data_IF_682246108807
#
_entry.id   IF_682246108807
#
_cell.length_a   1.000
_cell.length_b   1.000
_cell.length_c   1.000
_cell.angle_alpha   90.00
_cell.angle_beta   90.00
_cell.angle_gamma   90.00
#
_symmetry.space_group_name_H-M   'P 1'
#
loop_
_entity.id
_entity.type
_entity.pdbx_description
1 polymer ?
#
# COMPACT_ATOMS: atom_id res chain seq x y z
N UNK A 1 1.37 20.78 -6.76
CA UNK A 1 2.23 20.19 -6.19
C UNK A 1 1.12 18.54 -5.85
N UNK A 2 2.22 17.24 -6.13
CA UNK A 2 1.00 16.41 -5.91
C UNK A 2 1.33 16.09 -4.32
N UNK A 3 0.38 15.65 -3.84
CA UNK A 3 0.10 15.27 -2.29
C UNK A 3 0.52 13.41 -1.82
N UNK A 4 -0.05 13.95 -0.85
CA UNK A 4 -0.01 11.97 0.10
C UNK A 4 -1.12 11.71 -0.75
N UNK A 5 -2.20 12.52 -0.98
CA UNK A 5 -3.39 11.49 -1.72
C UNK A 5 -3.44 11.17 -2.84
N UNK A 6 -2.39 11.91 -3.76
CA UNK A 6 -2.25 11.49 -5.20
C UNK A 6 -1.11 10.36 -5.00
N UNK A 7 0.03 10.09 -4.24
CA UNK A 7 0.14 8.81 -3.65
C UNK A 7 -0.25 7.84 -4.19
N UNK A 8 -1.44 8.15 -2.93
CA UNK A 8 -2.22 6.92 -2.70
C UNK A 8 -2.84 6.63 -3.79
N UNK A 9 -4.10 7.25 -4.49
CA UNK A 9 -4.54 7.11 -5.84
C UNK A 9 -3.54 6.62 -6.76
N UNK A 10 -2.39 7.13 -6.72
CA UNK A 10 -1.45 6.27 -8.07
C UNK A 10 -1.31 5.03 -7.87
N UNK A 11 -0.92 4.67 -6.57
CA UNK A 11 -0.37 3.14 -5.92
C UNK A 11 -1.98 2.40 -6.19
N UNK A 12 -3.24 3.14 -5.77
CA UNK A 12 -4.11 2.61 -6.02
C UNK A 12 -4.52 2.26 -7.47
N UNK A 13 -4.23 2.47 -8.32
CA UNK A 13 -4.39 2.92 -10.03
C UNK A 13 -3.50 1.82 -10.67
N UNK A 14 -2.16 2.23 -10.26
CA UNK A 14 -0.67 1.75 -10.84
C UNK A 14 -0.51 0.69 -10.66
N UNK A 15 -0.55 0.51 -9.55
CA UNK A 15 0.00 -0.73 -8.87
C UNK A 15 1.67 -0.36 -8.42
N UNK A 16 2.36 0.70 -8.80
CA UNK A 16 3.36 0.86 -8.80
C UNK A 16 3.60 2.20 -7.69
N UNK A 17 5.18 2.17 -6.90
CA UNK A 17 5.60 3.13 -6.14
C UNK A 17 6.48 3.73 -6.71
N UNK A 18 6.77 5.06 -7.12
CA UNK A 18 7.81 6.27 -8.02
C UNK A 18 8.16 4.95 -9.17
N UNK A 19 7.41 4.51 -10.05
CA UNK A 19 7.41 3.95 -10.97
C UNK A 19 8.06 2.30 -10.87
N UNK A 20 8.18 1.66 -9.81
CA UNK A 20 8.64 0.46 -9.32
C UNK A 20 7.74 -0.30 -8.66
N UNK A 21 7.39 -1.29 -9.23
CA UNK A 21 6.14 -2.56 -8.42
C UNK A 21 6.16 -3.58 -8.74
N UNK A 22 5.34 -4.93 -8.43
CA UNK A 22 5.56 -6.17 -8.46
C UNK A 22 6.53 -6.11 -9.22
N UNK A 23 7.01 -7.30 -9.47
CA UNK A 23 8.54 -8.13 -10.26
C UNK A 23 9.80 -7.69 -9.88
N UNK A 24 9.92 -6.45 -9.55
CA UNK A 24 11.17 -5.39 -9.54
C UNK A 24 11.98 -6.11 -8.18
N UNK A 25 13.20 -6.19 -8.51
CA UNK A 25 14.40 -6.74 -7.51
C UNK A 25 14.64 -5.85 -6.54
N UNK A 26 14.95 -6.14 -5.45
CA UNK A 26 15.37 -5.55 -4.43
C UNK A 26 16.27 -4.09 -5.05
N UNK A 27 17.05 -4.06 -5.15
CA UNK A 27 18.01 -2.99 -5.86
C UNK A 27 17.33 -2.04 -6.49
N UNK A 28 16.50 -2.23 -7.28
CA UNK A 28 15.11 -1.13 -8.00
C UNK A 28 14.42 -0.82 -7.08
N UNK A 29 13.94 -1.12 -6.08
CA UNK A 29 13.03 -0.79 -4.67
C UNK A 29 14.07 0.26 -4.03
N UNK A 30 15.42 -0.38 -3.98
CA UNK A 30 16.58 1.09 -3.24
C UNK A 30 16.81 2.03 -4.05
N UNK A 31 16.63 2.11 -5.43
CA UNK A 31 17.07 2.86 -6.01
C UNK A 31 16.15 3.74 -5.58
N UNK A 32 14.97 3.32 -6.13
CA UNK A 32 13.63 4.42 -6.03
C UNK A 32 13.50 4.65 -4.68
N UNK A 33 13.20 4.07 -3.55
CA UNK A 33 13.49 4.64 -2.16
C UNK A 33 14.13 5.10 -1.35
N UNK A 34 15.17 4.81 -1.41
CA UNK A 34 16.25 4.98 -0.49
C UNK A 34 17.11 3.73 0.23
N UNK A 35 17.85 3.32 0.58
CA UNK A 35 18.71 2.45 1.44
C UNK A 35 18.53 2.67 3.29
N UNK A 36 17.32 3.69 3.32
CA UNK A 36 16.69 3.03 4.75
C UNK A 36 15.63 2.45 5.12
N UNK A 37 16.16 0.94 5.19
CA UNK A 37 15.06 -0.08 5.35
C UNK A 37 15.27 -1.22 6.26
N UNK A 38 14.16 -2.03 6.80
CA UNK A 38 14.43 -3.49 7.64
C UNK A 38 14.35 -4.26 7.19
N UNK A 39 15.29 -5.39 6.86
CA UNK A 39 14.64 -6.69 6.32
C UNK A 39 14.75 -7.31 6.84
N UNK A 40 13.29 -8.03 6.88
CA UNK A 40 13.13 -9.46 8.10
C UNK A 40 13.20 -10.52 6.88
N UNK A 41 14.30 -11.81 7.24
CA UNK A 41 13.89 -12.84 6.26
C UNK A 41 12.96 -13.92 6.89
N UNK A 42 12.00 -14.61 6.85
CA UNK A 42 11.48 -15.71 7.29
C UNK A 42 10.54 -16.51 6.01
N UNK A 43 10.71 -17.88 6.19
CA UNK A 43 9.95 -18.95 5.14
C UNK A 43 10.70 -18.62 3.67
N UNK A 44 11.76 -18.65 3.36
CA UNK A 44 12.22 -18.20 2.10
C UNK A 44 11.25 -16.45 1.08
N UNK A 45 10.93 -16.00 2.55
CA UNK A 45 10.41 -14.75 2.08
C UNK A 45 11.53 -13.53 2.88
N UNK A 46 11.58 -12.65 2.17
CA UNK A 46 12.04 -11.22 2.42
C UNK A 46 11.03 -10.24 2.67
N UNK A 47 10.73 -9.73 4.18
CA UNK A 47 10.02 -8.64 3.89
C UNK A 47 11.24 -7.23 3.94
N UNK A 48 10.74 -6.00 3.27
CA UNK A 48 11.71 -5.01 3.56
C UNK A 48 11.15 -4.14 3.51
N UNK A 49 10.96 -3.26 4.83
CA UNK A 49 10.15 -2.09 5.73
C UNK A 49 10.69 -0.92 5.79
N UNK A 50 10.30 -0.17 4.77
CA UNK A 50 10.94 1.34 4.52
C UNK A 50 9.66 2.37 4.99
N UNK A 51 9.19 1.64 6.06
CA UNK A 51 8.17 2.78 6.63
C UNK A 51 6.87 3.09 6.18
N UNK A 52 6.38 3.59 5.46
CA UNK A 52 5.43 3.53 4.63
C UNK A 52 5.31 2.61 3.78
N UNK A 53 6.13 2.28 3.02
CA UNK A 53 5.75 1.18 2.37
C UNK A 53 6.63 -0.05 3.12
N UNK A 54 6.29 -1.24 2.76
CA UNK A 54 6.38 -2.11 2.68
C UNK A 54 6.64 -3.35 1.72
N UNK A 55 7.78 -4.53 1.51
CA UNK A 55 7.63 -4.80 0.26
C UNK A 55 7.91 -7.12 0.33
N UNK A 56 7.36 -7.03 0.05
CA UNK A 56 7.59 -8.91 -0.30
C UNK A 56 7.88 -9.71 -1.00
N UNK A 57 9.32 -9.98 -1.39
CA UNK A 57 9.86 -10.74 -2.23
C UNK A 57 10.24 -12.53 -1.78
N UNK A 58 10.36 -12.91 -2.99
CA UNK A 58 10.16 -14.33 -2.59
C UNK A 58 11.31 -15.02 -3.44
N UNK A 59 11.89 -15.65 -2.83
CA UNK A 59 13.00 -16.52 -3.79
C UNK A 59 12.30 -17.11 -4.81
N UNK A 60 12.86 -17.33 -6.23
CA UNK A 60 12.46 -17.81 -7.32
C UNK A 60 13.97 -17.79 -8.36
N UNK A 61 14.01 -19.06 -8.59
CA UNK A 61 14.90 -19.12 -9.42
C UNK A 61 16.80 -18.47 -9.11
N UNK A 62 17.03 -18.66 -8.09
CA UNK A 62 17.77 -17.83 -7.44
C UNK A 62 17.66 -15.82 -7.70
N UNK A 63 16.53 -15.74 -7.87
CA UNK A 63 15.86 -14.31 -8.14
C UNK A 63 15.45 -13.82 -6.94
N UNK A 64 15.29 -12.66 -6.18
CA UNK A 64 14.14 -12.24 -5.33
C UNK A 64 12.87 -11.22 -5.92
N UNK A 65 12.20 -11.62 -6.61
CA UNK A 65 11.09 -10.68 -7.53
C UNK A 65 10.35 -10.30 -6.33
N UNK A 66 9.83 -8.96 -6.51
CA UNK A 66 8.66 -8.38 -5.43
C UNK A 66 7.49 -9.14 -5.71
N UNK A 67 6.91 -9.81 -4.86
CA UNK A 67 5.87 -10.53 -4.72
C UNK A 67 4.24 -9.70 -4.29
N UNK A 68 4.47 -8.68 -3.47
CA UNK A 68 3.59 -8.19 -2.58
C UNK A 68 4.41 -6.47 -2.66
N UNK A 69 3.48 -5.67 -2.36
CA UNK A 69 3.66 -3.94 -1.98
C UNK A 69 2.53 -3.26 -1.02
N UNK A 70 3.10 -3.54 -0.10
CA UNK A 70 1.76 -2.50 0.78
C UNK A 70 2.38 -1.39 1.91
N UNK A 71 1.52 -0.26 1.37
CA UNK A 71 1.38 0.84 2.21
C UNK A 71 0.60 0.93 2.89
N UNK A 72 1.11 1.25 4.29
CA UNK A 72 0.82 1.19 5.67
C UNK A 72 0.89 2.97 6.14
N UNK A 73 -0.11 3.15 5.86
CA UNK A 73 -1.23 4.17 5.96
C UNK A 73 -1.45 4.58 7.32
N UNK A 74 -1.67 3.28 7.74
CA UNK A 74 -2.17 3.22 9.53
C UNK A 74 -0.55 3.91 10.45
N UNK A 75 0.91 3.94 9.84
CA UNK A 75 1.60 3.83 10.80
C UNK A 75 1.67 5.47 11.06
N UNK A 76 1.18 6.62 9.81
CA UNK A 76 1.66 7.84 9.68
C UNK A 76 0.81 8.65 10.85
N UNK A 77 0.26 7.56 11.43
CA UNK A 77 -0.83 8.53 12.74
C UNK A 77 0.17 8.86 14.19
N UNK A 78 1.91 7.89 14.21
CA UNK A 78 2.26 8.17 15.10
C UNK A 78 3.32 9.26 14.68
N UNK A 79 3.98 9.08 13.75
CA UNK A 79 5.12 10.08 12.88
C UNK A 79 5.22 9.77 11.44
N UNK A 80 4.93 11.02 10.90
CA UNK A 80 4.52 10.98 9.42
C UNK A 80 5.67 11.78 9.08
N UNK A 81 7.25 12.01 9.62
CA UNK A 81 8.48 12.78 9.56
C UNK A 81 8.78 11.06 9.57
N UNK A 82 9.07 9.97 10.35
CA UNK A 82 9.98 9.17 10.46
C UNK A 82 9.85 8.11 9.61
N UNK A 83 8.26 7.98 9.13
CA UNK A 83 7.86 7.17 8.71
C UNK A 83 7.49 6.95 6.82
N UNK A 84 7.68 7.64 6.62
CA UNK A 84 7.43 8.61 5.10
C UNK A 84 8.99 8.56 3.81
N UNK A 85 9.49 7.49 3.25
CA UNK A 85 10.98 7.53 2.75
C UNK A 85 11.15 8.74 2.03
N UNK A 86 12.24 9.70 1.96
CA UNK A 86 12.51 10.86 1.73
C UNK A 86 12.08 11.42 0.52
N UNK A 87 12.74 10.11 -1.06
CA UNK A 87 11.75 10.22 -2.33
C UNK A 87 10.52 10.43 -2.64
N UNK A 88 9.81 10.03 -1.49
CA UNK A 88 8.36 9.81 -1.40
C UNK A 88 8.28 11.55 -1.03
N UNK A 89 8.64 12.15 0.12
CA UNK A 89 8.60 13.39 0.76
C UNK A 89 8.80 14.39 -0.78
N UNK A 90 10.05 13.82 -1.55
CA UNK A 90 9.99 15.13 -2.08
C UNK A 90 9.29 15.15 -4.01
N UNK A 91 8.79 14.15 -3.66
CA UNK A 91 7.85 13.78 -4.89
C UNK A 91 6.08 13.80 -4.87
N UNK A 92 6.22 13.84 -3.50
CA UNK A 92 4.46 13.92 -2.93
C UNK A 92 4.00 15.24 -1.79
N UNK A 93 5.03 15.77 -1.28
CA UNK A 93 5.16 16.77 -0.13
C UNK A 93 4.89 16.07 1.19
N UNK A 94 4.09 16.28 1.86
CA UNK A 94 3.54 16.26 2.98
C UNK A 94 2.34 15.25 3.05
N UNK A 95 2.95 14.26 3.90
CA UNK A 95 1.78 13.39 3.95
C UNK A 95 0.62 13.31 5.57
N UNK A 96 -0.40 13.52 5.42
CA UNK A 96 -1.44 13.45 6.26
C UNK A 96 -1.38 12.71 7.38
N UNK A 97 -1.62 12.69 8.73
CA UNK A 97 -1.61 11.52 9.69
C UNK A 97 -2.72 10.63 9.82
N UNK A 98 -4.03 10.78 8.71
CA UNK A 98 -4.70 10.19 8.57
C UNK A 98 -5.20 10.54 7.27
N UNK A 99 -6.26 9.54 6.55
CA UNK A 99 -6.71 9.90 5.00
C UNK A 99 -7.78 9.20 5.24
N UNK A 100 -8.90 10.50 4.51
CA UNK A 100 -10.33 9.32 4.24
C UNK A 100 -10.70 8.07 3.26
N UNK A 101 -11.18 7.21 3.30
CA UNK A 101 -11.31 6.66 2.33
C UNK A 101 -11.99 7.52 1.30
N UNK A 102 -13.73 8.01 1.25
CA UNK A 102 -13.90 9.22 0.40
C UNK A 102 -13.35 9.42 -0.12
N UNK A 103 -12.05 10.80 0.30
CA UNK A 103 -11.37 11.32 -0.58
C UNK A 103 -10.46 10.18 -1.81
N UNK A 104 -9.85 9.59 -0.95
CA UNK A 104 -9.31 8.23 -1.84
C UNK A 104 -10.12 7.88 -3.21
N UNK A 105 -11.19 7.46 -2.59
CA UNK A 105 -12.02 7.12 -3.68
C UNK A 105 -12.40 7.85 -4.67
N UNK A 106 -12.71 9.27 -4.33
CA UNK A 106 -12.51 10.40 -5.47
C UNK A 106 -11.70 10.85 -6.00
N UNK A 107 -10.17 10.62 -5.84
CA UNK A 107 -9.29 10.62 -6.54
C UNK A 107 -9.08 9.85 -7.27
N UNK A 108 -9.06 8.10 -7.01
CA UNK A 108 -9.00 6.99 -7.47
C UNK A 108 -10.15 7.79 -9.30
N UNK A 109 -11.36 7.77 -8.84
CA UNK A 109 -12.65 7.85 -9.93
C UNK A 109 -11.79 9.42 -10.70
N UNK A 110 -11.06 10.48 -10.29
CA UNK A 110 -10.58 11.29 -11.38
C UNK A 110 -9.23 10.78 -12.45
N UNK A 111 -8.78 9.57 -11.52
CA UNK A 111 -7.57 8.79 -12.73
C UNK A 111 -8.18 7.91 -13.48
N UNK A 112 -9.79 7.67 -14.03
CA UNK A 112 -10.62 7.05 -14.46
C UNK A 112 -10.57 5.64 -14.25
N UNK A 113 -10.53 5.10 -12.84
CA UNK A 113 -10.82 3.98 -12.54
C UNK A 113 -11.82 3.81 -11.48
N UNK A 114 -12.12 2.79 -11.21
CA UNK A 114 -13.39 2.22 -10.37
C UNK A 114 -13.31 1.54 -8.64
N UNK A 115 -13.75 1.95 -7.70
CA UNK A 115 -13.21 0.99 -6.36
C UNK A 115 -14.59 0.49 -6.49
N UNK A 116 -14.69 -0.87 -6.09
CA UNK A 116 -15.60 -1.78 -5.95
C UNK A 116 -15.80 -2.00 -4.31
N UNK A 117 -16.23 -2.51 -3.58
CA UNK A 117 -16.45 -3.17 -2.32
C UNK A 117 -16.21 -4.90 -2.59
N UNK A 118 -15.23 -5.11 -1.85
CA UNK A 118 -14.88 -6.46 -1.96
C UNK A 118 -15.13 -7.75 -0.69
N UNK A 119 -16.10 -8.28 -0.94
CA UNK A 119 -17.29 -8.95 0.21
C UNK A 119 -15.74 -9.65 1.16
N UNK A 120 -15.87 -9.88 2.25
CA UNK A 120 -14.92 -10.63 2.92
C UNK A 120 -15.83 -11.92 3.09
N UNK A 121 -15.62 -13.07 2.42
CA UNK A 121 -16.02 -14.44 2.19
C UNK A 121 -15.80 -15.34 3.43
N UNK A 122 -14.73 -14.98 4.07
CA UNK A 122 -14.65 -16.10 5.14
C UNK A 122 -14.24 -15.35 6.38
N UNK A 123 -14.80 -14.03 6.35
CA UNK A 123 -15.05 -12.84 7.44
C UNK A 123 -13.68 -13.05 8.89
N UNK A 124 -12.31 -13.07 8.07
CA UNK A 124 -11.34 -12.88 8.71
C UNK A 124 -10.92 -11.62 8.86
N UNK A 125 -11.74 -10.63 8.52
CA UNK A 125 -11.69 -9.12 8.51
C UNK A 125 -12.25 -8.26 9.47
N UNK A 126 -12.24 -8.91 10.63
CA UNK A 126 -12.81 -8.10 11.15
C UNK A 126 -12.72 -6.64 11.74
N UNK A 127 -13.33 -6.06 11.89
CA UNK A 127 -12.95 -3.99 12.17
C UNK A 127 -12.64 -3.60 10.71
N UNK A 128 -12.46 -4.25 9.20
CA UNK A 128 -12.78 -3.54 8.42
C UNK A 128 -13.43 -3.72 7.41
N UNK A 129 -13.58 -2.97 6.14
CA UNK A 129 -14.17 -2.99 4.76
C UNK A 129 -12.93 -3.27 3.93
N UNK A 130 -13.33 -3.87 3.01
CA UNK A 130 -12.27 -4.19 2.13
C UNK A 130 -12.84 -4.08 1.06
N UNK A 131 -11.96 -3.28 -0.03
CA UNK A 131 -12.31 -2.38 -1.13
C UNK A 131 -11.22 -3.04 -2.31
N UNK A 132 -11.65 -3.40 -3.86
CA UNK A 132 -10.70 -3.30 -4.60
C UNK A 132 -10.80 -2.24 -5.83
N UNK A 133 -9.53 -1.84 -6.41
CA UNK A 133 -9.65 -1.49 -7.77
C UNK A 133 -9.23 -2.50 -8.59
N UNK A 134 -10.29 -2.66 -9.72
CA UNK A 134 -10.71 -4.34 -10.48
C UNK A 134 -9.06 -3.97 -11.53
N UNK A 135 -9.19 -2.52 -12.02
CA UNK A 135 -8.07 -1.94 -13.17
C UNK A 135 -6.33 -2.47 -12.98
N UNK A 136 -6.32 -2.46 -11.13
CA UNK A 136 -4.88 -3.05 -10.90
C UNK A 136 -4.54 -4.15 -10.31
N UNK A 137 -6.01 -4.45 -9.48
CA UNK A 137 -5.76 -5.45 -8.77
C UNK A 137 -5.52 -4.93 -7.69
N UNK A 138 -5.53 -4.22 -7.70
CA UNK A 138 -5.00 -3.10 -5.62
C UNK A 138 -6.23 -3.48 -4.80
N UNK A 139 -6.02 -3.56 -3.72
CA UNK A 139 -6.83 -3.77 -2.23
C UNK A 139 -6.66 -2.54 -1.88
N UNK A 140 -7.78 -2.38 -0.87
CA UNK A 140 -7.87 -0.79 -0.01
C UNK A 140 -8.54 -1.71 1.19
N UNK A 141 -7.83 -1.49 2.17
CA UNK A 141 -8.42 -1.67 3.59
C UNK A 141 -8.70 -0.39 4.20
N UNK A 142 -10.05 -0.59 4.93
CA UNK A 142 -10.84 0.63 5.51
C UNK A 142 -11.20 0.52 6.62
N UNK A 143 -10.72 1.18 7.51
CA UNK A 143 -11.01 1.08 8.90
C UNK A 143 -13.13 0.95 8.91
N UNK A 144 -13.49 0.23 9.25
CA UNK A 144 -15.39 -0.21 9.71
C UNK A 144 -15.18 0.38 10.84
N UNK A 145 -15.23 0.47 11.83
CA UNK A 145 -15.42 0.44 13.41
C UNK A 145 -14.60 1.73 13.82
N UNK A 146 -15.06 2.59 14.25
CA UNK A 146 -14.37 4.16 15.43
C UNK A 146 -13.70 3.57 16.74
N UNK A 147 -12.55 4.03 17.26
CA UNK A 147 -12.29 4.14 18.46
C UNK A 147 -11.85 4.90 19.18
N UNK A 148 -11.12 4.67 20.07
CA UNK A 148 -10.80 6.17 20.92
C UNK A 148 -9.37 6.54 20.49
N UNK A 149 -8.62 5.89 19.51
CA UNK A 149 -7.47 6.14 18.33
C UNK A 149 -7.85 6.69 17.22
N UNK A 150 -8.81 6.06 16.39
CA UNK A 150 -9.13 6.35 14.82
C UNK A 150 -10.48 6.20 14.43
N UNK A 151 -11.05 6.78 13.64
CA UNK A 151 -12.27 7.17 13.23
C UNK A 151 -12.31 5.91 11.68
N UNK A 152 -13.59 6.02 12.11
CA UNK A 152 -14.19 4.97 11.05
C UNK A 152 -14.02 5.39 9.37
N UNK A 153 -13.83 5.05 8.55
CA UNK A 153 -14.13 5.35 7.00
C UNK A 153 -12.19 5.91 6.73
N UNK A 154 -11.24 5.66 8.11
CA UNK A 154 -9.99 6.18 7.94
C UNK A 154 -8.99 4.45 7.07
N UNK A 155 -8.31 5.04 5.36
CA UNK A 155 -7.37 4.54 4.90
C UNK A 155 -6.30 3.62 6.06
N UNK A 156 -6.04 2.51 5.85
CA UNK A 156 -5.45 1.54 7.12
C UNK A 156 -4.15 1.09 6.14
N UNK A 157 -4.69 0.50 5.06
CA UNK A 157 -3.49 -0.28 4.10
C UNK A 157 -3.96 -0.02 3.02
N UNK A 158 -3.09 0.10 2.00
CA UNK A 158 -3.57 -0.41 -0.08
C UNK A 158 -2.55 -1.32 -0.03
N UNK A 159 -2.89 -2.45 -0.60
CA UNK A 159 -1.71 -3.80 -0.67
C UNK A 159 -1.97 -4.09 -2.72
N UNK A 160 -1.15 -4.66 -3.17
CA UNK A 160 -1.08 -5.08 -3.98
C UNK A 160 -0.01 -6.21 -4.25
N UNK A 161 -0.60 -7.54 -4.97
CA UNK A 161 -0.06 -9.15 -4.82
C UNK A 161 -0.59 -9.64 -6.06
N UNK A 162 -0.26 -10.37 -6.92
CA UNK A 162 -0.80 -11.16 -7.49
C UNK A 162 -1.22 -12.00 -7.45
N UNK A 163 -0.23 -12.92 -5.93
CA UNK A 163 -0.93 -13.78 -5.34
C UNK A 163 -2.40 -14.25 -4.46
N UNK A 164 -2.36 -12.91 -4.36
CA UNK A 164 -3.99 -12.86 -3.54
C UNK A 164 -4.56 -12.52 -4.46
N UNK A 165 -4.71 -12.88 -5.98
CA UNK A 165 -5.89 -12.52 -7.16
C UNK A 165 -5.99 -13.83 -7.15
N UNK A 166 -5.55 -15.00 -6.75
CA UNK A 166 -6.04 -16.78 -7.26
C UNK A 166 -7.02 -16.93 -5.84
N UNK A 167 -6.83 -16.48 -4.23
CA UNK A 167 -7.97 -16.45 -3.61
C UNK A 167 -9.24 -16.27 -3.51
N UNK A 168 -9.61 -15.47 -4.32
CA UNK A 168 -11.06 -14.70 -4.92
C UNK A 168 -11.53 -15.26 -6.38
N UNK A 169 -11.07 -16.64 -6.65
CA UNK A 169 -12.10 -17.50 -7.77
C UNK A 169 -12.37 -18.94 -7.08
#
# INVERSE_FOLDING_TARGET
>A
MLSGLDFYARVATRGQVLGVGVGARPAEWEAALGGDFLDVEEAGLLRRDHGLVELTFQEEGGAWPCVGVSVRADRLRWDTASHVPAPLREAYGDFAASTRFGELAGAIARLGCTVAHEPDAAGTTEGFHRHRVPESGARIFVRADEDARREAGELWTLSVSPGWWAEAG
#
